data_IF_623902407842
#
_entry.id   IF_623902407842
#
_cell.length_a   1.000
_cell.length_b   1.000
_cell.length_c   1.000
_cell.angle_alpha   90.00
_cell.angle_beta   90.00
_cell.angle_gamma   90.00
#
_symmetry.space_group_name_H-M   'P 1'
#
loop_
_entity.id
_entity.type
_entity.pdbx_description
1 polymer ?
#
# COMPACT_ATOMS: atom_id res chain seq x y z
N UNK A 1 -15.78 13.36 39.64
CA UNK A 1 -14.56 13.21 39.65
C UNK A 1 -14.35 13.02 38.34
N UNK A 2 -12.69 13.39 37.43
CA UNK A 2 -12.55 13.08 36.00
C UNK A 2 -11.71 11.73 36.89
N UNK A 3 -11.64 11.02 35.92
CA UNK A 3 -10.53 9.69 35.85
C UNK A 3 -9.11 10.17 35.83
N UNK A 4 -8.65 9.97 36.02
CA UNK A 4 -7.07 10.43 36.47
C UNK A 4 -6.65 9.63 34.80
N UNK A 5 -5.55 10.06 34.40
CA UNK A 5 -4.79 9.76 32.99
C UNK A 5 -4.35 8.39 33.04
N UNK A 6 -4.24 7.63 34.20
CA UNK A 6 -3.33 6.26 34.89
C UNK A 6 -4.66 5.34 34.25
N UNK A 7 -5.99 5.67 35.03
CA UNK A 7 -7.15 5.19 35.37
C UNK A 7 -7.75 4.95 33.73
N UNK A 8 -7.75 6.02 32.91
CA UNK A 8 -7.82 6.07 31.49
C UNK A 8 -6.79 5.64 30.65
N UNK A 9 -5.58 4.90 30.71
CA UNK A 9 -4.90 3.89 29.87
C UNK A 9 -5.27 2.45 30.54
N UNK A 10 -5.78 2.09 31.93
CA UNK A 10 -5.80 0.94 31.76
C UNK A 10 -7.75 0.63 31.78
N UNK A 11 -8.62 1.60 31.50
CA UNK A 11 -9.82 1.48 30.71
C UNK A 11 -9.82 1.00 29.24
N UNK A 12 -8.66 1.26 28.82
CA UNK A 12 -8.16 0.90 27.46
C UNK A 12 -8.17 -0.56 27.29
N UNK A 13 -9.17 -0.99 26.09
CA UNK A 13 -9.48 -2.24 25.44
C UNK A 13 -8.08 -3.15 25.36
N UNK A 14 -7.33 -2.50 24.50
CA UNK A 14 -6.01 -2.80 23.47
C UNK A 14 -5.15 -3.03 24.85
N UNK A 15 -4.77 -2.05 25.88
CA UNK A 15 -3.91 -1.96 27.00
C UNK A 15 -4.56 -3.36 27.64
N UNK A 16 -5.64 -3.25 28.04
CA UNK A 16 -6.31 -4.10 28.99
C UNK A 16 -5.51 -5.55 28.23
N UNK A 17 -6.23 -5.72 26.67
CA UNK A 17 -5.71 -7.03 25.97
C UNK A 17 -4.00 -7.29 26.12
N UNK A 18 -3.45 -6.43 25.90
CA UNK A 18 -1.87 -6.55 25.81
C UNK A 18 -1.47 -7.29 27.60
N UNK A 19 -2.00 -6.39 28.45
CA UNK A 19 -1.73 -6.73 30.31
C UNK A 19 -2.46 -8.26 30.14
N UNK A 20 -3.34 -8.76 30.20
CA UNK A 20 -3.95 -10.13 29.90
C UNK A 20 -3.35 -11.24 29.38
N UNK A 21 -2.79 -10.57 28.21
CA UNK A 21 -2.03 -11.47 27.33
C UNK A 21 -0.42 -11.88 27.93
N UNK A 22 -0.08 -11.08 28.87
CA UNK A 22 1.30 -10.76 29.30
C UNK A 22 2.34 -10.35 28.09
N UNK A 23 1.56 -9.62 27.39
CA UNK A 23 2.72 -9.12 26.07
C UNK A 23 3.01 -7.84 26.60
N UNK A 24 2.99 -6.96 27.72
CA UNK A 24 3.24 -5.53 28.17
C UNK A 24 2.76 -5.83 29.95
N UNK A 25 3.62 -5.64 31.09
CA UNK A 25 3.63 -5.69 32.74
C UNK A 25 2.63 -4.67 32.98
N UNK A 26 1.60 -5.05 33.68
CA UNK A 26 0.87 -4.12 34.48
C UNK A 26 1.60 -2.43 34.68
N UNK A 27 2.55 -3.04 35.29
CA UNK A 27 3.61 -1.50 36.04
C UNK A 27 4.14 -0.97 34.87
N UNK A 28 4.46 -1.59 33.52
CA UNK A 28 5.42 -1.20 32.65
C UNK A 28 3.72 -0.19 31.88
N UNK A 29 2.81 -0.67 31.90
CA UNK A 29 1.33 -0.37 30.94
C UNK A 29 1.00 1.26 31.85
N UNK A 30 0.88 1.20 33.24
CA UNK A 30 0.70 2.24 34.00
C UNK A 30 1.46 3.04 33.55
N UNK A 31 2.95 3.21 33.01
CA UNK A 31 4.08 3.74 33.14
C UNK A 31 3.90 4.61 31.29
N UNK A 32 2.90 3.97 30.94
CA UNK A 32 2.78 4.44 29.44
C UNK A 32 2.83 6.53 29.19
N UNK A 33 3.79 6.83 27.96
CA UNK A 33 3.38 7.90 27.73
C UNK A 33 1.98 8.05 26.67
N UNK A 34 1.45 8.58 26.46
CA UNK A 34 -0.09 8.69 25.68
C UNK A 34 0.27 8.62 24.10
N UNK A 35 2.05 8.93 23.67
CA UNK A 35 2.05 8.82 22.26
C UNK A 35 2.69 7.30 22.55
N UNK A 36 3.11 6.44 23.52
CA UNK A 36 3.38 4.99 23.43
C UNK A 36 1.91 4.27 23.15
N UNK A 37 1.08 5.06 24.13
CA UNK A 37 -0.38 4.42 24.17
C UNK A 37 -0.41 4.59 22.68
N UNK A 38 -1.21 5.59 21.81
CA UNK A 38 -1.55 5.71 20.89
C UNK A 38 -0.30 4.90 19.86
N UNK A 39 0.25 4.80 19.92
CA UNK A 39 0.96 3.62 19.25
C UNK A 39 0.96 2.21 19.40
N UNK A 40 0.66 1.55 20.33
CA UNK A 40 0.49 0.41 20.99
C UNK A 40 -1.46 0.81 20.32
N UNK A 41 -2.32 0.73 20.94
CA UNK A 41 -4.03 1.33 20.11
C UNK A 41 -3.66 1.08 18.64
N UNK A 42 -2.40 1.56 17.80
CA UNK A 42 -2.99 1.61 16.11
C UNK A 42 -3.26 0.55 15.99
N UNK A 43 -4.12 0.04 15.06
CA UNK A 43 -4.60 -0.90 14.42
C UNK A 43 -3.39 -1.77 13.94
N UNK A 44 -2.72 -1.03 12.93
CA UNK A 44 -1.85 -1.74 12.50
C UNK A 44 -0.92 -2.24 13.11
N UNK A 45 -0.48 -1.70 14.21
CA UNK A 45 0.90 -2.09 15.43
C UNK A 45 0.26 -3.13 16.23
N UNK A 46 -1.34 -2.68 16.79
CA UNK A 46 -1.63 -3.98 17.51
C UNK A 46 -1.99 -5.10 16.58
N UNK A 47 -2.41 -5.19 15.69
CA UNK A 47 -2.41 -6.83 15.21
C UNK A 47 -1.04 -7.50 14.61
N UNK A 48 -0.17 -6.74 14.50
CA UNK A 48 1.19 -6.97 14.10
C UNK A 48 1.69 -7.44 15.47
N UNK A 49 1.22 -7.15 16.87
CA UNK A 49 1.86 -7.38 17.88
C UNK A 49 0.86 -8.72 18.71
N UNK A 50 -0.65 -8.55 18.29
CA UNK A 50 -1.56 -9.53 18.32
C UNK A 50 -0.62 -11.11 17.72
N UNK A 51 -0.84 -10.62 16.43
CA UNK A 51 0.14 -12.18 15.68
C UNK A 51 1.48 -12.06 15.51
N UNK A 52 1.88 -11.86 16.85
CA UNK A 52 3.30 -12.12 17.20
C UNK A 52 4.81 -11.54 16.06
N UNK A 53 4.24 -10.62 15.37
CA UNK A 53 5.19 -10.32 14.17
C UNK A 53 5.78 -9.54 15.10
N UNK A 54 5.68 -8.29 15.97
CA UNK A 54 5.88 -7.40 16.86
C UNK A 54 6.14 -7.68 17.72
N UNK A 55 6.95 -7.46 18.65
CA UNK A 55 6.82 -7.04 20.39
C UNK A 55 6.45 -5.70 20.37
N UNK A 56 6.11 -5.78 21.97
CA UNK A 56 5.64 -4.27 22.40
C UNK A 56 6.79 -3.24 22.51
N UNK A 57 7.78 -3.93 22.80
CA UNK A 57 8.95 -3.10 22.91
C UNK A 57 9.57 -2.39 21.78
N UNK A 58 9.09 -3.55 20.08
CA UNK A 58 9.33 -2.75 18.94
C UNK A 58 8.84 -2.02 18.47
N UNK A 59 7.51 -1.97 19.04
CA UNK A 59 6.59 -1.51 18.19
C UNK A 59 6.69 0.14 18.95
N UNK A 60 7.15 0.06 20.35
CA UNK A 60 6.99 1.45 20.76
C UNK A 60 8.85 1.94 20.89
N UNK A 61 9.81 1.55 20.08
CA UNK A 61 10.59 1.93 19.34
C UNK A 61 10.48 2.19 17.64
N UNK A 62 9.27 1.89 17.06
CA UNK A 62 9.15 2.81 15.63
C UNK A 62 9.29 4.12 15.70
N UNK A 63 9.63 4.57 14.84
CA UNK A 63 9.94 5.88 14.11
C UNK A 63 8.82 6.71 13.38
N UNK A 64 7.94 7.54 13.40
CA UNK A 64 6.65 8.21 12.96
C UNK A 64 6.41 7.83 11.45
N UNK A 65 7.87 7.59 10.82
CA UNK A 65 7.60 7.00 9.16
C UNK A 65 6.92 5.50 9.50
N UNK A 66 7.63 4.67 10.04
CA UNK A 66 7.36 3.45 10.21
C UNK A 66 5.67 3.49 11.03
N UNK A 67 5.31 4.09 11.17
CA UNK A 67 3.98 4.07 12.05
C UNK A 67 2.51 4.19 10.80
N UNK A 68 3.64 5.67 10.16
CA UNK A 68 2.61 5.97 8.87
C UNK A 68 2.35 4.70 7.92
N UNK A 69 3.38 3.81 7.54
CA UNK A 69 3.62 2.95 6.99
C UNK A 69 2.53 1.45 7.19
N UNK A 70 2.57 1.38 8.67
CA UNK A 70 2.01 0.24 9.24
C UNK A 70 -0.30 0.79 9.49
N UNK A 71 -0.16 1.89 9.83
CA UNK A 71 -1.38 2.49 9.42
C UNK A 71 -2.11 2.86 8.37
N UNK A 72 -1.06 2.45 6.90
CA UNK A 72 -1.89 2.41 5.60
C UNK A 72 -2.60 1.25 5.73
N UNK A 73 -3.75 1.05 5.36
CA UNK A 73 -4.77 -0.15 5.05
C UNK A 73 -4.35 -1.15 3.97
N UNK A 74 -3.56 -0.19 2.75
CA UNK A 74 -2.93 -0.82 1.49
C UNK A 74 -1.83 -1.60 1.76
N UNK A 75 -1.07 -1.15 3.17
CA UNK A 75 0.25 -1.86 3.19
C UNK A 75 -0.01 -2.87 3.87
N UNK A 76 -1.01 -2.63 4.83
CA UNK A 76 -1.59 -3.53 5.57
C UNK A 76 -1.82 -4.88 4.96
N UNK A 77 -2.98 -4.74 4.33
CA UNK A 77 -3.19 -6.10 3.26
C UNK A 77 -2.49 -6.28 2.69
N UNK A 78 -1.46 -5.80 2.00
CA UNK A 78 -0.33 -6.59 1.61
C UNK A 78 0.51 -7.55 2.50
N UNK A 79 0.91 -7.13 3.46
CA UNK A 79 1.04 -7.96 4.56
C UNK A 79 0.93 -9.17 5.42
N UNK A 80 -0.89 -9.15 5.09
CA UNK A 80 -1.77 -9.78 5.58
C UNK A 80 -1.44 -10.88 4.54
N UNK A 81 -1.48 -10.58 3.12
CA UNK A 81 -1.90 -11.69 2.33
C UNK A 81 -0.23 -11.98 1.77
N UNK A 82 0.70 -11.71 2.57
CA UNK A 82 2.35 -12.34 2.63
C UNK A 82 2.68 -11.56 0.98
N UNK A 83 2.20 -11.03 0.43
CA UNK A 83 2.85 -10.06 -1.07
C UNK A 83 3.71 -8.97 -0.36
N UNK A 84 3.70 -8.25 1.07
CA UNK A 84 5.00 -7.47 1.69
C UNK A 84 4.86 -8.07 2.58
N UNK A 85 6.81 -8.27 2.42
CA UNK A 85 7.44 -8.56 3.81
C UNK A 85 7.36 -7.39 4.96
N UNK A 86 7.28 -7.59 6.19
CA UNK A 86 7.16 -6.54 7.06
C UNK A 86 8.42 -5.93 7.28
N UNK A 87 9.54 -5.99 7.18
CA UNK A 87 10.69 -5.31 7.14
C UNK A 87 10.79 -4.58 5.99
N UNK A 88 10.22 -4.97 4.87
CA UNK A 88 10.31 -4.07 3.80
C UNK A 88 9.38 -2.83 3.97
N UNK A 89 7.81 -3.25 4.49
CA UNK A 89 6.88 -2.40 4.85
C UNK A 89 7.43 -1.42 5.77
N UNK A 90 8.63 -1.89 6.66
CA UNK A 90 8.75 -1.01 7.87
C UNK A 90 9.85 0.11 6.88
N UNK A 91 10.83 -0.22 5.91
CA UNK A 91 11.61 0.46 5.36
C UNK A 91 11.22 1.24 4.27
N UNK A 92 9.94 1.38 3.98
CA UNK A 92 8.80 1.97 2.90
C UNK A 92 9.69 3.57 2.95
N UNK A 93 9.89 4.34 1.87
CA UNK A 93 9.86 5.78 1.57
C UNK A 93 8.55 6.21 1.43
N UNK A 94 8.32 7.39 1.46
CA UNK A 94 7.03 8.06 1.20
C UNK A 94 6.44 7.82 -0.28
N UNK A 95 7.29 7.92 -1.08
CA UNK A 95 7.00 7.67 -2.53
C UNK A 95 6.63 6.33 -2.62
N UNK A 96 7.61 5.16 -2.20
CA UNK A 96 7.38 3.32 -2.08
C UNK A 96 5.90 3.36 -1.76
N UNK A 97 5.79 3.77 -0.65
CA UNK A 97 4.41 3.66 -0.02
C UNK A 97 3.38 4.20 -0.99
N UNK A 98 3.19 5.55 -1.44
CA UNK A 98 2.50 6.21 -2.40
C UNK A 98 2.27 4.87 -3.48
N UNK A 99 3.30 4.34 -3.88
CA UNK A 99 2.97 3.39 -5.43
C UNK A 99 2.55 2.21 -5.08
N UNK A 100 2.21 1.81 -3.53
CA UNK A 100 1.14 0.65 -3.25
C UNK A 100 -0.07 1.20 -2.78
N UNK A 101 -0.52 2.54 -2.87
CA UNK A 101 -1.42 2.74 -2.69
C UNK A 101 -2.43 2.51 -3.55
N UNK A 102 -2.23 2.87 -4.80
CA UNK A 102 -3.33 2.41 -5.52
C UNK A 102 -4.19 1.09 -5.29
N UNK A 103 -5.61 0.58 -5.69
CA UNK A 103 -6.15 -0.50 -5.24
C UNK A 103 -5.42 -1.60 -6.46
N UNK A 104 -5.38 -1.08 -7.74
CA UNK A 104 -4.89 -1.63 -9.11
C UNK A 104 -3.45 -2.41 -8.66
N UNK A 105 -2.21 -1.44 -8.58
CA UNK A 105 -1.44 -1.84 -8.15
C UNK A 105 -1.36 -2.86 -7.08
N UNK A 106 -2.05 -3.02 -6.03
CA UNK A 106 -2.23 -3.82 -5.17
C UNK A 106 -2.38 -4.90 -5.70
N UNK A 107 -3.56 -4.96 -6.61
CA UNK A 107 -4.62 -6.20 -7.25
C UNK A 107 -3.19 -6.84 -7.99
N UNK A 108 -2.88 -5.81 -9.09
CA UNK A 108 -1.49 -6.85 -9.76
C UNK A 108 -0.77 -7.68 -8.90
N UNK A 109 0.01 -7.16 -7.51
CA UNK A 109 1.09 -7.51 -7.08
C UNK A 109 0.31 -8.64 -6.37
N UNK A 110 -0.80 -8.91 -5.97
CA UNK A 110 -1.52 -10.00 -5.63
C UNK A 110 -2.01 -11.07 -6.51
N UNK A 111 -2.08 -11.04 -7.91
CA UNK A 111 -2.01 -11.99 -9.35
C UNK A 111 -1.02 -11.96 -9.54
N UNK A 112 0.29 -11.44 -9.06
CA UNK A 112 1.86 -12.01 -9.94
C UNK A 112 1.61 -11.61 -10.96
N UNK A 113 1.15 -10.18 -11.63
CA UNK A 113 1.27 -9.52 -13.15
C UNK A 113 2.19 -8.19 -12.54
N UNK A 114 2.32 -7.73 -11.26
CA UNK A 114 3.30 -6.83 -11.01
C UNK A 114 4.26 -7.55 -10.10
N UNK A 115 5.56 -7.61 -10.13
CA UNK A 115 6.35 -7.77 -8.63
C UNK A 115 6.62 -6.98 -7.77
N UNK A 116 6.64 -7.41 -6.53
CA UNK A 116 6.94 -5.86 -5.62
C UNK A 116 7.79 -4.97 -5.55
N UNK A 117 8.90 -5.45 -6.49
CA UNK A 117 10.26 -4.74 -6.69
C UNK A 117 9.75 -3.65 -7.67
N UNK A 118 9.21 -4.32 -9.05
CA UNK A 118 8.69 -3.01 -9.72
C UNK A 118 8.09 -2.11 -9.28
N UNK A 119 6.99 -2.44 -8.56
CA UNK A 119 5.85 -1.38 -7.84
C UNK A 119 6.49 -0.66 -7.34
N UNK A 120 7.61 -1.38 -5.69
CA UNK A 120 8.06 -0.13 -5.24
C UNK A 120 8.66 1.07 -6.28
N UNK A 121 9.21 0.66 -7.31
CA UNK A 121 10.35 1.51 -8.05
C UNK A 121 9.42 2.37 -9.23
N UNK A 122 8.44 2.51 -9.28
CA UNK A 122 7.22 3.26 -10.23
C UNK A 122 7.80 4.68 -10.28
N UNK A 123 7.81 5.37 -10.98
CA UNK A 123 7.89 7.02 -11.27
C UNK A 123 6.64 7.08 -10.91
N UNK A 124 6.45 8.28 -10.41
CA UNK A 124 5.19 9.06 -10.58
C UNK A 124 4.39 9.03 -11.83
N UNK A 125 4.96 9.19 -12.99
CA UNK A 125 4.15 9.11 -14.32
C UNK A 125 3.60 7.71 -14.67
N UNK A 126 4.30 6.46 -14.15
CA UNK A 126 3.57 5.28 -14.48
C UNK A 126 2.60 5.08 -13.21
N UNK A 127 2.79 5.89 -12.22
CA UNK A 127 1.72 5.34 -10.69
C UNK A 127 0.46 6.37 -11.10
N UNK A 128 0.78 7.68 -11.95
CA UNK A 128 -0.12 8.21 -12.32
C UNK A 128 -1.77 7.49 -13.38
N UNK A 129 -0.44 6.65 -14.14
CA UNK A 129 -0.90 5.90 -15.11
C UNK A 129 -2.29 4.84 -14.39
N UNK A 130 -1.85 4.43 -13.38
CA UNK A 130 -2.86 3.28 -12.85
C UNK A 130 -4.22 4.60 -11.93
N UNK A 131 -4.01 5.58 -12.14
CA UNK A 131 -5.06 6.42 -11.50
C UNK A 131 -6.05 6.41 -12.39
N UNK A 132 -5.73 6.47 -13.93
CA UNK A 132 -6.71 6.56 -15.18
C UNK A 132 -7.48 5.58 -15.23
N UNK A 133 -9.14 5.70 -15.02
CA UNK A 133 -10.11 4.87 -15.28
C UNK A 133 -9.77 4.35 -16.69
N UNK A 134 -9.32 4.90 -17.70
CA UNK A 134 -9.30 4.36 -18.73
C UNK A 134 -8.22 3.40 -18.82
N UNK A 135 -7.08 3.89 -18.51
CA UNK A 135 -5.85 2.60 -18.75
C UNK A 135 -6.37 1.42 -17.86
N UNK A 136 -6.60 1.43 -16.52
CA UNK A 136 -7.21 0.39 -15.93
C UNK A 136 -7.93 -0.22 -16.71
N UNK A 137 -9.37 -0.38 -17.63
CA UNK A 137 -10.26 -0.40 -18.19
C UNK A 137 -9.40 -1.35 -19.47
N UNK A 138 -8.65 -0.64 -20.00
CA UNK A 138 -7.58 -0.99 -21.26
C UNK A 138 -6.50 -2.37 -20.91
N UNK A 139 -6.24 -2.21 -19.61
CA UNK A 139 -5.69 -3.72 -19.16
C UNK A 139 -6.27 -4.74 -18.84
N UNK A 140 -7.72 -4.22 -18.14
CA UNK A 140 -8.03 -5.48 -17.28
C UNK A 140 -9.04 -6.00 -18.73
N UNK A 141 -9.54 -5.23 -19.48
CA UNK A 141 -10.19 -5.55 -20.87
C UNK A 141 -8.84 -6.56 -21.84
N UNK A 142 -7.73 -6.79 -21.02
CA UNK A 142 -6.22 -7.15 -22.06
C UNK A 142 -6.37 -6.65 -23.55
N UNK A 143 -6.71 -4.88 -23.71
CA UNK A 143 -6.26 -4.14 -24.71
C UNK A 143 -5.24 -3.72 -24.86
N UNK A 144 -4.24 -3.77 -24.33
CA UNK A 144 -3.05 -3.22 -23.51
C UNK A 144 -2.32 -4.17 -22.48
N UNK A 145 -1.43 -4.41 -22.80
CA UNK A 145 0.00 -5.05 -21.83
C UNK A 145 0.44 -4.04 -20.86
N UNK A 146 0.59 -4.64 -19.44
CA UNK A 146 0.88 -3.69 -18.30
C UNK A 146 2.58 -2.78 -18.40
N UNK A 147 3.24 -3.25 -19.67
CA UNK A 147 4.28 -2.74 -20.10
C UNK A 147 4.08 -1.71 -20.80
N UNK A 148 2.70 -2.12 -21.87
CA UNK A 148 2.32 -0.59 -22.49
C UNK A 148 1.66 0.43 -21.44
N UNK A 149 1.02 -0.11 -20.66
CA UNK A 149 0.28 0.49 -19.54
C UNK A 149 1.38 1.67 -18.70
N UNK A 150 2.72 0.97 -18.63
CA UNK A 150 3.58 1.86 -17.79
C UNK A 150 4.53 2.75 -18.45
N UNK A 151 4.37 2.48 -20.11
CA UNK A 151 4.59 3.55 -21.01
C UNK A 151 3.77 4.96 -21.15
N UNK A 152 2.27 4.51 -21.09
CA UNK A 152 2.17 5.88 -21.64
C UNK A 152 2.29 6.62 -21.16
N UNK A 153 2.25 8.15 -21.80
CA UNK A 153 2.99 9.45 -21.80
C UNK A 153 1.71 10.30 -20.74
N UNK A 154 2.23 11.02 -20.16
CA UNK A 154 1.14 12.33 -19.50
C UNK A 154 -0.38 12.97 -20.28
N UNK A 155 0.92 12.96 -21.62
CA UNK A 155 -0.68 13.48 -22.70
C UNK A 155 -1.25 12.13 -23.27
N UNK A 156 -0.73 11.19 -23.50
CA UNK A 156 -1.84 9.99 -23.90
C UNK A 156 -2.91 9.99 -22.80
N UNK A 157 -2.37 9.94 -21.45
CA UNK A 157 -3.37 9.76 -19.93
C UNK A 157 -4.22 10.96 -20.43
N UNK A 158 -3.62 12.03 -20.47
CA UNK A 158 -4.50 13.35 -20.42
C UNK A 158 -5.84 13.15 -21.54
N UNK A 159 -5.51 12.49 -23.18
CA UNK A 159 -6.27 12.41 -23.70
C UNK A 159 -7.35 11.12 -23.58
N UNK A 160 -6.88 10.30 -22.99
CA UNK A 160 -7.31 9.05 -22.66
C UNK A 160 -8.90 9.13 -21.32
N UNK A 161 -8.31 10.40 -20.54
CA UNK A 161 -8.87 10.91 -19.54
C UNK A 161 -10.14 12.15 -20.09
N UNK A 162 -9.97 12.94 -20.82
CA UNK A 162 -10.44 13.81 -20.83
C UNK A 162 -10.22 14.70 -22.34
N UNK A 163 -10.01 13.48 -23.43
CA UNK A 163 -10.15 14.19 -24.63
C UNK A 163 -11.70 13.82 -25.34
N UNK A 164 -11.50 14.15 -26.31
CA UNK A 164 -12.84 14.13 -27.47
C UNK A 164 -12.80 12.52 -28.03
N UNK A 165 -13.71 11.85 -27.92
CA UNK A 165 -13.81 10.63 -28.85
C UNK A 165 -13.14 9.91 -29.82
N UNK A 166 -12.66 11.13 -30.72
CA UNK A 166 -11.91 11.26 -31.75
C UNK A 166 -10.35 10.73 -31.46
N UNK A 167 -9.62 12.04 -29.91
CA UNK A 167 -8.89 11.63 -29.51
C UNK A 167 -8.24 10.22 -28.72
N UNK A 168 -9.22 10.09 -27.89
CA UNK A 168 -9.11 8.95 -27.51
C UNK A 168 -9.00 7.60 -28.32
N UNK A 169 -10.13 7.44 -29.44
CA UNK A 169 -10.11 6.51 -30.39
C UNK A 169 -8.71 6.61 -30.60
N UNK A 170 -8.03 7.30 -31.39
CA UNK A 170 -6.50 7.78 -31.72
C UNK A 170 -5.80 6.99 -30.92
N UNK A 171 -5.71 7.38 -29.31
CA UNK A 171 -4.30 7.13 -28.42
C UNK A 171 -4.61 5.53 -28.47
N UNK A 172 -6.04 5.18 -27.92
CA UNK A 172 -6.20 3.62 -27.90
C UNK A 172 -5.52 2.43 -29.04
N UNK A 173 -5.93 3.22 -30.53
CA UNK A 173 -5.25 3.00 -31.77
C UNK A 173 -3.68 2.39 -32.00
N UNK A 174 -3.18 3.54 -31.39
CA UNK A 174 -1.47 3.72 -31.17
C UNK A 174 -1.35 2.69 -30.18
N UNK A 175 -2.43 2.91 -28.92
CA UNK A 175 -1.71 1.62 -27.93
C UNK A 175 -1.45 0.46 -28.48
N UNK A 176 -2.69 0.08 -28.72
CA UNK A 176 -2.81 -1.35 -29.98
C UNK A 176 -2.25 -2.12 -30.90
N UNK A 177 -1.74 -1.44 -31.78
CA UNK A 177 -0.98 -1.84 -33.14
C UNK A 177 0.40 -1.75 -32.73
N UNK A 178 1.01 -1.30 -31.55
CA UNK A 178 2.01 -1.33 -31.29
C UNK A 178 2.33 -3.04 -30.22
N UNK A 179 2.03 -3.77 -30.02
CA UNK A 179 1.43 -4.81 -29.49
C UNK A 179 1.55 -5.93 -30.19
N UNK A 180 1.38 -5.84 -30.99
CA UNK A 180 1.67 -7.12 -32.77
C UNK A 180 2.44 -6.97 -33.22
N UNK A 181 3.33 -8.28 -32.61
CA UNK A 181 4.52 -8.89 -32.94
C UNK A 181 4.45 -8.64 -34.79
N UNK A 182 5.53 -8.15 -35.50
CA UNK A 182 6.07 -8.47 -36.51
C UNK A 182 5.86 -9.80 -36.76
N UNK A 183 4.84 -10.79 -37.35
CA UNK A 183 5.07 -11.92 -38.41
C UNK A 183 5.70 -11.67 -39.33
N UNK A 184 7.11 -11.84 -38.64
CA UNK A 184 8.15 -12.26 -40.04
C UNK A 184 7.85 -13.39 -40.85
N UNK A 185 7.36 -13.16 -42.06
CA UNK A 185 7.25 -13.43 -43.30
C UNK A 185 8.75 -14.08 -43.12
N UNK A 186 9.08 -15.75 -43.58
CA UNK A 186 10.18 -15.99 -44.36
C UNK A 186 9.46 -17.12 -44.54
N UNK A 187 10.01 -17.35 -45.96
CA UNK A 187 9.04 -18.13 -47.46
C UNK A 187 9.32 -19.77 -46.96
#
# INVERSE_FOLDING_TARGET
MQPSFQDRILASAVIGKLIETNKIPLERARKLTLLERRTLESTGVYELIDEKKLSVNQALALTTGQLINLNSSGIRDLIKKKRLPLEIALALTVDQRANLEPDIVRELITTDRLSLEQAVKLTVEERHNFESGMVIELIDTGRISLERALSITPEQRYKLDHGKVSEVTTVIDQLTRQECPHHQHHI
#
